data_IF_240668103324
#
_entry.id   IF_240668103324
#
_cell.length_a   1.000
_cell.length_b   1.000
_cell.length_c   1.000
_cell.angle_alpha   90.00
_cell.angle_beta   90.00
_cell.angle_gamma   90.00
#
_symmetry.space_group_name_H-M   'P 1'
#
loop_
_entity.id
_entity.type
_entity.pdbx_description
1 polymer ?
#
# COMPACT_ATOMS: atom_id res chain seq x y z
N UNK A 1 10.04 -3.93 0.45
CA UNK A 1 10.53 -3.06 -0.39
C UNK A 1 9.39 -2.14 -0.46
N UNK A 2 9.64 -0.39 -0.04
CA UNK A 2 8.95 0.71 -0.34
C UNK A 2 9.39 1.53 -2.13
N UNK A 3 8.34 1.70 -3.02
CA UNK A 3 8.39 2.17 -4.09
C UNK A 3 8.60 3.99 -3.96
N UNK A 4 9.58 4.18 -4.85
CA UNK A 4 9.76 5.70 -4.96
C UNK A 4 9.26 5.91 -5.99
N UNK A 5 8.56 6.58 -6.06
CA UNK A 5 7.39 7.31 -7.28
C UNK A 5 8.00 8.99 -7.81
N UNK A 6 7.13 9.42 -8.46
CA UNK A 6 6.78 11.00 -8.54
C UNK A 6 5.17 10.82 -8.45
N UNK A 7 5.01 11.93 -7.83
CA UNK A 7 3.82 12.42 -7.76
C UNK A 7 3.36 13.52 -8.97
N UNK A 8 2.18 13.53 -9.62
CA UNK A 8 1.95 14.57 -10.29
C UNK A 8 1.60 16.10 -9.45
N UNK A 9 1.10 16.03 -8.12
CA UNK A 9 0.62 17.37 -7.57
C UNK A 9 1.08 16.68 -6.15
N UNK A 10 0.56 17.79 -5.09
CA UNK A 10 0.57 17.95 -3.71
C UNK A 10 -0.91 17.96 -3.41
N UNK A 11 -1.10 16.71 -2.33
CA UNK A 11 -2.39 16.60 -1.86
C UNK A 11 -2.19 17.18 -0.33
N UNK A 12 -3.62 17.87 0.39
CA UNK A 12 -2.98 18.24 2.04
C UNK A 12 -3.23 17.05 2.61
N UNK A 13 -1.96 16.82 3.50
CA UNK A 13 -2.03 15.86 4.45
C UNK A 13 -0.89 14.73 4.00
N UNK A 14 -0.62 14.58 2.81
CA UNK A 14 0.12 13.57 1.49
C UNK A 14 1.68 13.99 1.82
N UNK A 15 2.10 13.22 1.68
CA UNK A 15 3.73 13.05 1.30
C UNK A 15 4.40 12.36 0.20
N UNK A 16 3.01 11.97 -0.48
CA UNK A 16 3.35 10.83 -1.53
C UNK A 16 4.39 9.65 -1.02
N UNK A 17 5.01 9.08 -1.85
CA UNK A 17 5.98 7.81 -1.79
C UNK A 17 6.63 7.79 -0.13
N UNK A 18 6.70 8.88 0.43
CA UNK A 18 7.77 9.06 1.58
C UNK A 18 6.41 8.90 3.00
N UNK A 19 5.09 8.77 2.69
CA UNK A 19 4.21 8.81 3.89
C UNK A 19 4.59 7.56 4.66
N UNK A 20 4.50 7.76 6.28
CA UNK A 20 4.63 7.14 7.41
C UNK A 20 6.13 6.44 6.97
N UNK A 21 7.01 6.92 5.87
CA UNK A 21 8.66 6.27 6.16
C UNK A 21 9.29 6.59 6.83
N UNK A 22 10.61 6.48 7.52
CA UNK A 22 10.69 4.92 7.38
C UNK A 22 10.02 3.75 8.42
N UNK A 23 9.20 4.56 9.94
CA UNK A 23 8.95 3.59 10.89
C UNK A 23 8.15 2.39 10.59
N UNK A 24 7.18 3.16 9.26
CA UNK A 24 5.86 1.70 9.17
C UNK A 24 6.69 1.06 8.19
N UNK A 25 7.60 0.95 7.60
CA UNK A 25 8.43 -0.07 7.04
C UNK A 25 9.57 -0.84 8.19
N UNK A 26 9.72 -0.23 8.47
CA UNK A 26 11.02 -0.51 9.98
C UNK A 26 10.20 -1.79 10.65
N UNK A 27 8.80 -1.15 11.70
CA UNK A 27 7.79 -1.91 12.04
C UNK A 27 7.28 -2.72 11.45
N UNK A 28 6.55 -2.92 10.28
CA UNK A 28 6.38 -4.50 9.48
C UNK A 28 7.61 -5.21 9.10
N UNK A 29 8.80 -4.67 9.43
CA UNK A 29 9.79 -5.68 9.21
C UNK A 29 9.95 -6.61 10.48
N UNK A 30 9.98 -5.87 11.57
CA UNK A 30 10.41 -6.32 12.74
C UNK A 30 9.03 -7.33 12.93
N UNK A 31 7.56 -7.29 12.69
CA UNK A 31 6.46 -7.99 12.48
C UNK A 31 6.72 -9.46 11.81
N UNK A 32 6.98 -8.93 10.51
CA UNK A 32 7.68 -9.80 9.79
C UNK A 32 8.63 -10.97 10.30
N UNK A 33 9.82 -10.65 11.12
CA UNK A 33 10.95 -10.94 11.43
C UNK A 33 9.82 -12.31 12.84
N UNK A 34 8.85 -11.59 13.13
CA UNK A 34 9.14 -12.25 14.66
C UNK A 34 7.45 -13.52 14.70
N UNK A 35 6.68 -12.81 13.27
CA UNK A 35 5.59 -13.76 12.86
C UNK A 35 5.26 -14.56 11.89
N UNK A 36 6.69 -14.69 11.20
CA UNK A 36 6.76 -15.65 10.08
C UNK A 36 8.66 -16.47 9.84
N UNK A 37 9.05 -16.89 9.32
CA UNK A 37 10.17 -17.47 9.01
C UNK A 37 10.93 -16.97 8.19
N UNK A 38 9.91 -15.98 7.43
CA UNK A 38 11.09 -14.93 6.70
C UNK A 38 12.69 -14.03 7.40
N UNK A 39 13.98 -14.36 6.48
CA UNK A 39 14.77 -13.96 7.53
C UNK A 39 14.81 -12.28 7.17
N UNK A 40 14.45 -11.45 8.25
CA UNK A 40 14.98 -10.34 7.87
C UNK A 40 16.26 -9.54 8.43
N UNK A 41 17.28 -9.15 7.73
CA UNK A 41 18.62 -8.45 8.34
C UNK A 41 18.20 -7.12 9.55
N UNK A 42 19.61 -7.18 10.45
CA UNK A 42 19.30 -6.09 11.34
C UNK A 42 21.10 -5.35 11.19
N UNK A 43 20.58 -4.31 10.94
CA UNK A 43 22.13 -3.08 11.00
C UNK A 43 22.65 -3.11 13.03
N UNK A 44 23.91 -3.00 12.97
CA UNK A 44 24.54 -2.66 13.67
C UNK A 44 23.73 -1.85 15.41
N UNK A 45 23.11 -1.39 14.97
CA UNK A 45 22.04 -0.97 15.59
C UNK A 45 20.50 -1.46 16.19
N UNK A 46 20.60 -2.71 15.62
CA UNK A 46 18.76 -3.38 15.59
C UNK A 46 17.67 -2.67 14.77
N UNK A 47 18.48 -2.08 14.09
CA UNK A 47 17.20 -1.57 13.08
C UNK A 47 17.26 -2.32 11.64
N UNK A 48 16.38 -2.92 11.57
CA UNK A 48 15.72 -3.68 10.48
C UNK A 48 16.04 -3.33 9.02
N UNK A 49 16.50 -3.99 8.23
CA UNK A 49 17.00 -3.82 7.17
C UNK A 49 15.70 -3.61 6.17
N UNK A 50 15.40 -2.26 5.38
CA UNK A 50 14.11 -2.05 4.54
C UNK A 50 15.22 -1.36 3.48
N UNK A 51 14.58 -1.83 2.30
CA UNK A 51 14.89 -0.63 0.59
C UNK A 51 13.63 0.12 0.02
N UNK A 52 14.48 1.11 -0.67
CA UNK A 52 13.57 1.89 -1.30
C UNK A 52 14.52 1.76 -2.75
N UNK A 53 13.08 1.28 -4.01
CA UNK A 53 13.67 1.11 -5.22
C UNK A 53 12.57 2.11 -5.77
N UNK A 54 12.98 2.50 -6.83
CA UNK A 54 12.30 3.01 -8.40
C UNK A 54 11.77 1.64 -9.36
N UNK A 55 10.69 2.10 -9.96
CA UNK A 55 10.31 1.12 -10.54
C UNK A 55 11.20 1.03 -12.01
N UNK A 56 11.85 1.69 -12.32
CA UNK A 56 12.93 1.94 -13.53
C UNK A 56 14.24 1.04 -13.40
N UNK A 57 14.20 0.60 -11.53
CA UNK A 57 15.68 0.16 -11.39
C UNK A 57 15.45 -1.26 -11.55
N UNK A 58 16.19 -2.39 -12.44
CA UNK A 58 16.11 -3.35 -12.58
C UNK A 58 16.31 -4.39 -11.27
N UNK A 59 16.66 -4.08 -10.24
CA UNK A 59 16.93 -4.52 -9.18
C UNK A 59 15.12 -4.56 -8.20
N UNK A 60 14.38 -4.10 -8.92
CA UNK A 60 12.97 -4.71 -8.00
C UNK A 60 12.45 -6.00 -8.31
N UNK A 61 13.02 -6.83 -9.19
CA UNK A 61 13.02 -8.72 -9.32
C UNK A 61 13.59 -9.07 -8.27
N UNK A 62 14.69 -8.04 -7.81
CA UNK A 62 14.96 -8.88 -6.34
C UNK A 62 13.63 -8.98 -5.42
N UNK A 63 13.26 -8.11 -5.22
CA UNK A 63 11.85 -8.22 -3.94
C UNK A 63 10.52 -8.28 -4.57
N UNK A 64 10.40 -9.51 -4.17
CA UNK A 64 8.97 -10.37 -4.15
C UNK A 64 7.65 -9.69 -3.72
N UNK A 65 7.67 -8.30 -2.93
CA UNK A 65 7.01 -7.18 -2.40
C UNK A 65 7.49 -6.20 -2.16
N UNK A 66 6.41 -5.30 -3.29
CA UNK A 66 6.54 -3.88 -3.11
C UNK A 66 5.07 -3.43 -2.51
N UNK A 67 5.63 -2.05 -1.62
CA UNK A 67 4.86 -1.13 -1.32
C UNK A 67 5.13 0.17 -1.56
N UNK A 68 3.82 1.01 -1.90
CA UNK A 68 3.30 2.19 -2.07
C UNK A 68 2.17 2.97 -1.84
N UNK A 69 2.53 3.82 -0.74
CA UNK A 69 1.65 4.97 0.48
C UNK A 69 1.45 5.96 -0.89
N UNK A 70 -0.34 6.68 -0.63
CA UNK A 70 -0.17 7.69 -0.92
C UNK A 70 -0.58 7.99 -2.43
N UNK A 71 -1.06 6.76 -3.37
CA UNK A 71 -0.38 6.54 -4.57
C UNK A 71 -2.20 7.68 -5.00
N UNK A 72 -3.07 8.07 -4.46
CA UNK A 72 -3.69 9.09 -5.13
C UNK A 72 -2.60 10.62 -5.61
N UNK A 73 -1.46 10.34 -5.78
CA UNK A 73 -0.63 11.54 -6.71
C UNK A 73 0.49 10.75 -7.46
N UNK A 74 0.28 9.38 -7.81
CA UNK A 74 0.91 8.92 -8.31
C UNK A 74 1.23 9.29 -9.55
N UNK A 75 2.15 8.86 -10.96
CA UNK A 75 2.55 9.33 -11.46
C UNK A 75 3.46 8.64 -12.24
N UNK A 76 3.09 7.52 -13.39
CA UNK A 76 4.23 7.01 -14.18
C UNK A 76 4.49 6.88 -15.68
N UNK A 77 5.87 7.14 -15.76
CA UNK A 77 6.28 7.28 -17.20
C UNK A 77 5.77 5.48 -17.96
N UNK A 78 5.99 6.18 -19.20
CA UNK A 78 5.84 4.97 -19.92
C UNK A 78 6.21 3.42 -19.69
N UNK A 79 7.85 3.64 -18.97
CA UNK A 79 9.34 2.50 -19.08
C UNK A 79 8.94 1.89 -17.64
N UNK A 80 8.04 3.33 -16.39
CA UNK A 80 8.23 2.69 -15.29
C UNK A 80 6.93 1.66 -15.40
N UNK A 81 6.06 1.94 -16.10
CA UNK A 81 4.74 1.20 -16.16
C UNK A 81 4.75 -0.16 -17.07
N UNK A 82 5.56 -0.11 -18.08
CA UNK A 82 6.20 -1.78 -18.39
C UNK A 82 7.00 -2.53 -17.57
N UNK A 83 7.89 -1.41 -16.76
CA UNK A 83 8.29 -2.47 -15.59
C UNK A 83 7.94 -2.70 -14.68
N UNK A 84 6.39 -2.39 -14.42
CA UNK A 84 5.27 -2.64 -13.11
C UNK A 84 5.03 -4.11 -14.02
N UNK A 85 4.96 -3.96 -14.98
CA UNK A 85 3.90 -5.11 -15.86
C UNK A 85 4.89 -6.22 -15.51
N UNK A 86 6.31 -6.04 -16.22
CA UNK A 86 6.92 -7.78 -16.31
C UNK A 86 6.96 -7.95 -14.48
N UNK A 87 7.24 -6.84 -13.39
CA UNK A 87 7.32 -7.12 -12.17
C UNK A 87 6.33 -8.12 -11.77
N UNK A 88 4.71 -8.06 -11.77
CA UNK A 88 4.05 -8.45 -11.73
C UNK A 88 3.56 -9.51 -12.38
N UNK A 89 3.84 -9.62 -13.53
CA UNK A 89 3.29 -10.63 -14.29
C UNK A 89 4.37 -12.03 -14.16
N UNK A 90 5.68 -11.67 -13.85
CA UNK A 90 7.32 -12.07 -13.20
C UNK A 90 7.19 -13.36 -11.69
N UNK A 91 5.59 -12.77 -11.07
CA UNK A 91 5.69 -13.46 -9.75
C UNK A 91 5.53 -12.50 -8.37
N UNK A 92 6.12 -11.18 -8.75
CA UNK A 92 5.76 -10.10 -7.99
C UNK A 92 4.50 -9.79 -7.73
N UNK A 93 4.42 -9.16 -6.54
CA UNK A 93 3.30 -8.24 -5.41
C UNK A 93 3.35 -6.82 -5.01
N UNK A 94 2.52 -6.28 -5.23
CA UNK A 94 2.16 -4.84 -5.09
C UNK A 94 1.21 -4.46 -4.06
N UNK A 95 1.45 -3.59 -3.18
CA UNK A 95 0.46 -3.45 -2.45
C UNK A 95 0.59 -2.13 -2.11
N UNK A 96 -0.93 -1.12 -2.53
CA UNK A 96 -0.86 -0.16 -2.20
C UNK A 96 -1.52 0.58 -1.09
N UNK A 97 -1.81 1.79 -0.54
CA UNK A 97 -2.33 1.78 0.67
C UNK A 97 -2.47 3.69 0.78
N UNK A 98 -2.93 3.93 1.77
CA UNK A 98 -3.01 5.05 1.92
C UNK A 98 -3.58 6.33 0.51
N UNK A 99 -4.65 6.32 0.34
CA UNK A 99 -5.09 6.56 -0.87
C UNK A 99 -6.78 6.74 -0.75
N UNK A 100 -7.18 8.80 -0.30
CA UNK A 100 -8.21 8.97 -0.29
C UNK A 100 -9.52 9.49 -1.02
N UNK A 101 -10.76 8.89 -0.70
CA UNK A 101 -11.98 9.49 -2.26
C UNK A 101 -11.62 9.10 -3.32
N UNK A 102 -12.66 9.72 -4.28
CA UNK A 102 -12.76 9.26 -5.77
C UNK A 102 -11.75 9.62 -6.24
N UNK A 103 -11.05 11.14 -6.27
CA UNK A 103 -10.14 11.22 -7.24
C UNK A 103 -8.56 10.82 -6.63
N UNK A 104 -8.39 10.81 -5.95
CA UNK A 104 -7.19 9.55 -5.48
C UNK A 104 -7.38 8.29 -6.46
N UNK A 105 -8.84 7.24 -6.37
CA UNK A 105 -8.98 6.63 -6.74
C UNK A 105 -8.74 6.50 -8.19
N UNK A 106 -9.29 7.72 -9.26
CA UNK A 106 -9.41 7.75 -10.34
C UNK A 106 -8.25 8.41 -10.92
N UNK A 107 -7.27 8.78 -10.19
CA UNK A 107 -5.85 9.24 -10.38
C UNK A 107 -5.04 7.14 -10.83
N UNK A 108 -4.85 7.04 -9.31
CA UNK A 108 -4.54 5.62 -9.12
C UNK A 108 -4.76 4.77 -9.88
N UNK A 109 -5.90 4.30 -10.63
CA UNK A 109 -6.56 3.47 -11.49
C UNK A 109 -6.58 4.21 -12.96
N UNK A 110 -5.73 5.67 -13.23
CA UNK A 110 -5.51 6.00 -14.54
C UNK A 110 -4.34 5.86 -14.70
N UNK A 111 -3.12 5.47 -14.14
CA UNK A 111 -1.80 5.30 -13.95
C UNK A 111 -1.60 3.54 -13.89
N UNK A 112 -2.33 2.67 -13.34
CA UNK A 112 -2.58 1.50 -13.50
C UNK A 112 -2.77 0.96 -14.39
N UNK A 113 -3.56 1.64 -15.35
CA UNK A 113 -4.02 1.14 -16.56
C UNK A 113 -3.11 1.05 -17.77
N UNK A 114 -2.11 2.29 -17.57
CA UNK A 114 -0.58 1.66 -18.25
C UNK A 114 0.14 0.65 -18.11
N UNK A 115 0.20 0.07 -16.79
CA UNK A 115 0.70 -1.30 -16.48
C UNK A 115 -0.23 -2.60 -16.46
N UNK A 116 -1.61 -2.43 -16.35
CA UNK A 116 -2.32 -3.95 -16.44
C UNK A 116 -3.73 -3.11 -17.08
N UNK A 117 -4.24 -3.34 -18.65
CA UNK A 117 -5.68 -3.10 -18.92
C UNK A 117 -6.42 -3.69 -18.31
N UNK A 118 -7.38 -2.86 -18.03
CA UNK A 118 -8.40 -3.39 -16.61
C UNK A 118 -9.53 -4.09 -17.32
N UNK A 119 -9.62 -4.52 -18.61
CA UNK A 119 -10.19 -5.15 -19.36
C UNK A 119 -9.79 -6.87 -19.49
N UNK A 120 -8.23 -7.21 -18.94
CA UNK A 120 -7.46 -8.32 -19.17
C UNK A 120 -7.40 -8.52 -17.89
N UNK A 121 -7.42 -7.67 -16.58
CA UNK A 121 -7.10 -7.63 -15.20
C UNK A 121 -8.44 -6.37 -14.45
N UNK A 122 -9.10 -7.39 -14.58
CA UNK A 122 -10.24 -6.31 -13.65
C UNK A 122 -10.09 -6.17 -11.81
N UNK A 123 -10.66 -5.20 -11.73
CA UNK A 123 -10.31 -4.64 -10.14
C UNK A 123 -11.82 -5.70 -9.52
N UNK A 124 -11.20 -6.20 -8.48
CA UNK A 124 -12.30 -6.92 -7.62
C UNK A 124 -12.42 -6.68 -5.95
N UNK A 125 -13.46 -6.40 -5.68
CA UNK A 125 -13.58 -6.32 -4.21
C UNK A 125 -13.33 -8.11 -3.66
N UNK A 126 -12.58 -7.80 -2.36
CA UNK A 126 -11.70 -8.92 -1.94
C UNK A 126 -12.83 -9.41 -0.48
N UNK A 127 -13.82 -10.48 -0.48
CA UNK A 127 -14.99 -10.22 0.18
C UNK A 127 -14.21 -11.15 2.13
N UNK A 128 -14.41 -10.72 2.51
CA UNK A 128 -14.03 -10.85 4.32
C UNK A 128 -13.99 -12.04 4.41
N UNK A 129 -14.50 -13.09 3.48
CA UNK A 129 -14.31 -14.59 4.15
C UNK A 129 -13.64 -15.07 2.76
N UNK A 130 -12.68 -14.35 1.95
CA UNK A 130 -11.45 -14.47 1.75
C UNK A 130 -10.23 -14.87 2.16
N UNK A 131 -9.33 -16.09 2.36
CA UNK A 131 -8.48 -16.69 2.50
C UNK A 131 -7.53 -15.91 3.37
N UNK A 132 -7.40 -14.31 2.56
CA UNK A 132 -5.83 -13.36 2.97
C UNK A 132 -6.49 -12.99 4.70
N UNK A 133 -7.62 -12.67 4.84
CA UNK A 133 -8.12 -11.96 5.99
C UNK A 133 -8.08 -13.36 6.95
N UNK A 134 -7.58 -14.69 7.10
CA UNK A 134 -6.89 -15.70 7.66
C UNK A 134 -6.11 -16.45 7.63
N UNK A 135 -4.76 -15.87 7.53
CA UNK A 135 -3.65 -16.52 6.78
C UNK A 135 -2.94 -16.81 8.57
N UNK A 136 -3.10 -15.54 9.29
CA UNK A 136 -1.95 -16.14 10.66
C UNK A 136 -3.50 -15.24 11.78
N UNK A 137 -4.34 -14.45 11.82
CA UNK A 137 -5.34 -14.06 12.45
C UNK A 137 -6.52 -13.78 11.25
N UNK A 138 -7.71 -14.08 12.19
CA UNK A 138 -8.55 -13.54 11.67
C UNK A 138 -9.13 -12.14 11.99
N UNK A 139 -9.16 -11.95 10.73
CA UNK A 139 -9.77 -10.44 10.52
C UNK A 139 -10.99 -10.12 10.40
N UNK A 140 -11.85 -9.58 11.02
CA UNK A 140 -13.02 -9.44 10.91
C UNK A 140 -14.15 -8.49 10.35
N UNK A 141 -12.76 -7.10 9.69
CA UNK A 141 -12.89 -6.26 9.29
C UNK A 141 -11.87 -5.67 8.93
N UNK A 142 -11.81 -4.70 8.06
CA UNK A 142 -11.13 -3.61 7.29
C UNK A 142 -10.83 -2.52 8.13
N UNK A 143 -10.24 -2.34 8.91
CA UNK A 143 -9.71 -0.96 9.97
C UNK A 143 -9.47 0.05 8.65
N UNK A 144 -10.91 1.40 9.28
CA UNK A 144 -10.65 2.98 8.45
C UNK A 144 -9.21 3.12 9.16
N UNK A 145 -8.11 3.44 9.42
CA UNK A 145 -6.85 4.05 10.28
C UNK A 145 -6.90 5.48 9.44
N UNK A 146 -6.78 7.06 9.47
CA UNK A 146 -6.87 7.90 9.43
C UNK A 146 -5.27 8.48 9.89
N UNK A 147 -4.89 9.52 9.17
CA UNK A 147 -3.60 9.95 9.58
C UNK A 147 -4.18 10.66 11.04
N UNK A 148 -3.13 10.89 11.93
CA UNK A 148 -3.22 11.15 13.63
C UNK A 148 -3.34 12.62 13.72
N UNK A 149 -3.13 13.16 12.38
CA UNK A 149 -3.31 15.01 12.10
C UNK A 149 -4.72 14.88 12.44
N UNK A 150 -5.16 14.22 11.08
CA UNK A 150 -6.74 14.08 11.19
C UNK A 150 -8.07 13.54 12.50
N UNK A 151 -7.22 12.67 12.65
CA UNK A 151 -7.56 12.35 14.08
C UNK A 151 -7.56 13.63 15.07
N UNK A 152 -6.73 13.56 15.55
CA UNK A 152 -6.72 15.03 16.63
C UNK A 152 -7.03 16.50 15.80
N UNK A 153 -7.37 16.70 15.06
CA UNK A 153 -8.00 18.34 14.38
C UNK A 153 -9.63 17.91 14.12
N UNK A 154 -10.29 16.13 14.30
CA UNK A 154 -11.50 15.96 14.03
C UNK A 154 -11.75 15.76 15.81
N UNK A 155 -11.32 15.86 16.85
CA UNK A 155 -11.52 15.66 18.11
C UNK A 155 -11.81 14.27 18.32
N UNK A 156 -11.32 13.27 17.36
CA UNK A 156 -11.18 11.64 17.40
C UNK A 156 -12.85 11.40 16.86
N UNK A 157 -13.83 12.43 16.32
CA UNK A 157 -15.41 12.40 15.62
C UNK A 157 -15.05 11.59 14.43
N UNK A 158 -14.20 11.75 13.19
CA UNK A 158 -14.14 11.08 12.13
C UNK A 158 -12.94 10.30 11.94
N UNK A 159 -13.31 9.29 11.04
CA UNK A 159 -11.59 8.36 10.54
C UNK A 159 -11.58 8.63 8.81
N UNK A 160 -12.97 8.86 8.22
CA UNK A 160 -12.98 9.29 7.30
C UNK A 160 -11.93 10.87 6.89
N UNK A 161 -10.99 10.96 5.80
CA UNK A 161 -10.54 11.44 5.44
C UNK A 161 -10.87 12.71 4.77
N UNK A 162 -11.55 12.31 3.85
CA UNK A 162 -12.04 13.41 2.90
C UNK A 162 -13.77 13.68 3.12
N UNK A 163 -14.63 13.57 4.12
CA UNK A 163 -15.75 13.34 4.36
C UNK A 163 -16.45 12.01 3.90
N UNK A 164 -18.05 12.05 3.54
CA UNK A 164 -18.46 11.49 3.09
C UNK A 164 -18.12 10.38 1.70
N UNK A 165 -16.91 11.25 1.06
CA UNK A 165 -16.77 10.35 -0.14
C UNK A 165 -15.74 9.59 0.09
N UNK A 166 -15.40 9.30 1.36
CA UNK A 166 -14.11 8.30 1.97
C UNK A 166 -14.52 7.46 3.15
N UNK A 167 -15.69 7.27 3.45
CA UNK A 167 -16.43 6.90 4.34
C UNK A 167 -16.48 5.14 4.67
N UNK A 168 -16.00 4.45 3.45
CA UNK A 168 -16.60 3.49 3.36
C UNK A 168 -14.95 2.80 2.48
N UNK A 169 -14.22 2.06 3.13
CA UNK A 169 -13.15 1.31 3.14
C UNK A 169 -13.06 0.15 2.12
N UNK A 170 -12.75 0.70 1.44
CA UNK A 170 -12.43 -0.81 0.23
C UNK A 170 -10.90 -1.31 -0.09
N UNK A 171 -11.14 -3.00 0.31
CA UNK A 171 -9.75 -3.87 0.36
C UNK A 171 -10.58 -4.67 -1.14
N UNK A 172 -9.36 -4.41 -2.36
CA UNK A 172 -9.34 -4.56 -3.61
C UNK A 172 -8.20 -5.10 -4.06
N UNK A 173 -8.10 -5.87 -5.22
CA UNK A 173 -7.35 -6.91 -5.78
C UNK A 173 -7.37 -6.75 -6.87
N UNK A 174 -6.67 -6.62 -7.91
CA UNK A 174 -6.48 -7.35 -9.36
C UNK A 174 -5.23 -8.56 -9.28
N UNK A 175 -6.38 -10.01 -9.53
CA UNK A 175 -5.31 -11.09 -9.65
C UNK A 175 -5.43 -11.45 -11.43
N UNK A 176 -4.51 -12.56 -11.00
CA UNK A 176 -3.76 -13.54 -12.59
C UNK A 176 -4.77 -14.53 -12.60
N UNK A 177 -4.56 -15.30 -13.84
CA UNK A 177 -5.71 -16.49 -14.46
C UNK A 177 -5.44 -17.84 -13.53
N UNK A 178 -4.41 -17.60 -12.46
CA UNK A 178 -4.25 -18.50 -11.30
C UNK A 178 -4.90 -17.98 -9.93
N UNK A 179 -5.88 -16.94 -9.65
CA UNK A 179 -6.15 -15.96 -8.49
C UNK A 179 -5.17 -15.88 -7.65
N UNK A 180 -3.78 -15.85 -8.43
CA UNK A 180 -2.97 -14.67 -7.31
C UNK A 180 -2.77 -13.56 -7.22
N UNK A 181 -2.72 -13.07 -6.35
CA UNK A 181 -3.04 -11.35 -6.40
C UNK A 181 -2.15 -10.49 -6.58
N UNK A 182 -1.75 -10.14 -7.80
CA UNK A 182 -1.16 -8.94 -8.39
C UNK A 182 -1.08 -7.65 -7.68
N UNK A 183 -1.61 -6.82 -7.20
CA UNK A 183 -2.33 -5.80 -6.80
C UNK A 183 -3.06 -5.66 -5.93
N UNK A 184 -2.49 -5.86 -4.19
CA UNK A 184 -3.60 -5.04 -3.05
C UNK A 184 -3.88 -3.64 -2.95
N UNK A 185 -5.03 -3.24 -2.95
CA UNK A 185 -5.36 -1.88 -2.99
C UNK A 185 -6.26 -1.94 -1.34
N UNK A 186 -5.63 -0.77 -0.70
CA UNK A 186 -6.25 -0.09 0.40
C UNK A 186 -6.87 0.86 0.06
N UNK A 187 -8.16 1.20 -0.37
CA UNK A 187 -8.65 2.57 -0.31
C UNK A 187 -9.19 2.89 0.70
N UNK A 188 -9.17 4.65 1.23
CA UNK A 188 -10.36 5.19 2.21
C UNK A 188 -9.22 4.52 3.71
N UNK A 189 -8.32 3.61 3.62
CA UNK A 189 -7.46 4.21 5.24
C UNK A 189 -6.09 3.81 4.73
N UNK A 190 -5.16 4.19 5.80
CA UNK A 190 -3.83 4.04 5.98
C UNK A 190 -3.29 3.03 7.04
N UNK A 191 -3.19 1.99 6.32
CA UNK A 191 -2.87 1.13 6.86
C UNK A 191 -1.52 1.14 7.62
N UNK A 192 -0.06 1.56 6.91
CA UNK A 192 0.86 2.20 7.21
C UNK A 192 0.90 3.10 8.43
N UNK A 193 0.00 3.86 8.74
CA UNK A 193 -0.19 4.65 10.39
C UNK A 193 -0.63 3.44 11.02
N UNK A 194 -1.06 2.69 11.00
CA UNK A 194 -1.18 1.50 12.09
C UNK A 194 0.16 0.67 12.45
N UNK A 195 0.78 1.11 11.24
CA UNK A 195 2.46 0.55 11.70
C UNK A 195 3.31 1.51 12.14
N UNK A 196 3.37 2.37 11.54
CA UNK A 196 4.01 3.74 11.85
C UNK A 196 3.92 4.18 13.46
N UNK A 197 2.71 3.55 14.02
CA UNK A 197 2.50 4.23 15.18
C UNK A 197 2.07 3.33 16.33
N UNK A 198 3.15 1.97 15.93
CA UNK A 198 2.75 0.53 16.80
C UNK A 198 3.66 1.00 18.05
N UNK A 199 2.74 0.83 19.12
CA UNK A 199 2.86 0.99 20.54
C UNK A 199 3.33 2.21 20.82
N UNK A 200 2.51 2.87 19.87
CA UNK A 200 2.33 4.45 20.90
C UNK A 200 0.85 3.93 21.87
N UNK A 201 0.77 4.64 22.61
CA UNK A 201 -0.74 4.58 23.85
C UNK A 201 -1.55 5.67 23.39
N UNK A 202 -2.94 5.17 22.33
CA UNK A 202 -4.04 6.48 21.97
C UNK A 202 -5.20 6.39 23.36
#
# INVERSE_FOLDING_TARGET
SRVLYQSDRREPGGQGWHTAYPTADQNLMVRLSELTTTSVGFDHRDVPDHVVVTLDDPKIFNYPFLFMSDVGTLWLSDEEAVRLTEYLLKGGFLWVDDFWGPHAWDQWIGELRKALPLADYPVVDIPMNHPIHKTMFEVLEIPQIPSIQHWRRSGGATTSERGLRSDDVHFRAITDVHDRILVLMSHNTDIADGWEREGEDY
#
